data_IF_213686529331
#
_entry.id   IF_213686529331
#
_cell.length_a   1.000
_cell.length_b   1.000
_cell.length_c   1.000
_cell.angle_alpha   90.00
_cell.angle_beta   90.00
_cell.angle_gamma   90.00
#
_symmetry.space_group_name_H-M   'P 1'
#
loop_
_entity.id
_entity.type
_entity.pdbx_description
1 polymer ?
#
# COMPACT_ATOMS: atom_id res chain seq x y z
N UNK A 1 19.80 -2.12 -5.43
CA UNK A 1 20.03 -1.78 -6.71
C UNK A 1 19.66 -2.77 -7.43
N UNK A 2 20.03 -4.19 -6.98
CA UNK A 2 20.60 -5.54 -7.41
C UNK A 2 18.76 -5.79 -7.40
N UNK A 3 18.15 -5.74 -6.30
CA UNK A 3 16.85 -6.44 -6.15
C UNK A 3 15.77 -5.99 -6.97
N UNK A 4 15.83 -4.21 -7.12
CA UNK A 4 14.92 -3.53 -7.82
C UNK A 4 14.87 -4.49 -9.49
N UNK A 5 15.90 -4.51 -9.95
CA UNK A 5 16.13 -4.63 -11.31
C UNK A 5 15.57 -6.54 -11.51
N UNK A 6 16.02 -7.31 -10.55
CA UNK A 6 15.11 -8.51 -10.60
C UNK A 6 13.71 -8.51 -10.48
N UNK A 7 13.23 -7.69 -9.67
CA UNK A 7 11.85 -7.62 -9.09
C UNK A 7 10.83 -6.84 -10.64
N UNK A 8 11.57 -6.25 -11.38
CA UNK A 8 10.94 -5.32 -12.92
C UNK A 8 11.05 -6.79 -13.95
N UNK A 9 12.50 -6.97 -14.24
CA UNK A 9 12.18 -8.05 -15.18
C UNK A 9 11.47 -9.59 -14.98
N UNK A 10 11.35 -9.88 -13.42
CA UNK A 10 10.39 -10.89 -12.67
C UNK A 10 9.11 -10.63 -13.39
N UNK A 11 8.58 -9.19 -13.14
CA UNK A 11 7.12 -8.43 -13.14
C UNK A 11 6.98 -8.64 -15.02
N UNK A 12 7.83 -7.90 -15.56
CA UNK A 12 7.14 -7.91 -17.19
C UNK A 12 7.11 -9.37 -17.82
N UNK A 13 7.81 -10.44 -17.52
CA UNK A 13 7.85 -11.62 -17.68
C UNK A 13 6.21 -12.18 -17.56
N UNK A 14 5.56 -11.78 -15.55
CA UNK A 14 4.89 -12.55 -15.38
C UNK A 14 3.87 -11.62 -16.28
N UNK A 15 3.75 -10.59 -16.49
CA UNK A 15 2.85 -9.74 -17.14
C UNK A 15 2.57 -10.68 -18.57
N UNK A 16 2.99 -10.38 -19.20
CA UNK A 16 3.27 -11.18 -20.38
C UNK A 16 2.90 -12.95 -20.33
N UNK A 17 2.95 -13.30 -19.20
CA UNK A 17 2.46 -14.61 -19.41
C UNK A 17 1.15 -14.58 -18.82
N UNK A 18 0.44 -13.76 -18.37
CA UNK A 18 -0.99 -13.47 -17.94
C UNK A 18 -0.99 -14.05 -16.47
N UNK A 19 -0.07 -13.74 -15.49
CA UNK A 19 0.49 -14.03 -14.09
C UNK A 19 0.10 -12.52 -13.27
N UNK A 20 -0.48 -13.00 -12.35
CA UNK A 20 -0.27 -11.77 -10.98
C UNK A 20 0.75 -11.97 -10.48
N UNK A 21 1.27 -10.54 -10.14
CA UNK A 21 1.84 -10.18 -9.39
C UNK A 21 1.62 -9.22 -8.12
N UNK A 22 2.14 -9.63 -6.91
CA UNK A 22 2.12 -8.47 -5.79
C UNK A 22 2.44 -8.34 -4.94
N UNK A 23 2.46 -7.21 -4.14
CA UNK A 23 3.76 -6.78 -3.50
C UNK A 23 3.21 -7.70 -2.03
N UNK A 24 4.45 -7.87 -1.07
CA UNK A 24 4.02 -8.76 0.16
C UNK A 24 5.12 -7.85 1.00
N UNK A 25 5.02 -7.87 1.93
CA UNK A 25 5.45 -7.32 3.53
C UNK A 25 5.04 -8.18 4.67
N UNK A 26 6.15 -8.28 5.39
CA UNK A 26 6.01 -9.42 7.03
C UNK A 26 6.86 -8.42 8.13
N UNK A 27 7.49 -9.46 8.77
CA UNK A 27 8.19 -9.04 9.95
C UNK A 27 9.49 -8.08 9.17
N UNK A 28 10.05 -8.66 8.27
CA UNK A 28 11.21 -8.19 8.01
C UNK A 28 11.61 -6.67 7.95
N UNK A 29 10.56 -5.92 7.06
CA UNK A 29 10.31 -4.50 6.83
C UNK A 29 10.08 -3.84 7.81
N UNK A 30 10.93 -2.67 8.12
CA UNK A 30 10.73 -1.74 8.73
C UNK A 30 9.35 -0.94 8.29
N UNK A 31 9.83 -0.20 7.07
CA UNK A 31 8.94 0.19 6.25
C UNK A 31 8.43 -0.31 4.89
N UNK A 32 7.68 -0.03 4.44
CA UNK A 32 6.00 0.04 4.53
C UNK A 32 5.82 -0.82 5.75
N UNK A 33 4.88 -0.81 6.95
CA UNK A 33 4.40 -1.92 7.77
C UNK A 33 3.39 -1.57 8.34
N UNK A 34 2.09 -2.47 8.78
CA UNK A 34 1.31 -2.27 9.90
C UNK A 34 1.05 -3.02 11.38
N UNK A 35 2.72 -3.06 12.04
CA UNK A 35 2.74 -2.92 12.94
C UNK A 35 2.10 -2.46 14.04
N UNK A 36 1.64 -2.65 15.20
CA UNK A 36 0.89 -1.58 16.19
C UNK A 36 1.66 -0.13 16.34
N UNK A 37 3.01 -0.10 16.19
CA UNK A 37 3.91 0.96 16.43
C UNK A 37 4.23 1.65 15.31
N UNK A 38 3.74 1.28 14.22
CA UNK A 38 3.90 1.91 12.92
C UNK A 38 2.66 3.05 12.71
N UNK A 39 3.38 3.90 11.90
CA UNK A 39 2.30 4.81 11.54
C UNK A 39 1.11 4.35 10.47
N UNK A 40 0.02 4.47 10.93
CA UNK A 40 -1.37 4.22 10.34
C UNK A 40 -1.33 4.48 8.82
N UNK A 41 -1.01 5.62 8.36
CA UNK A 41 -0.91 5.73 7.09
C UNK A 41 0.25 4.77 5.91
N UNK A 42 1.14 3.82 6.69
CA UNK A 42 1.74 2.90 6.43
C UNK A 42 0.97 2.15 5.66
N UNK A 43 -0.15 1.20 6.29
CA UNK A 43 -1.13 0.78 5.43
C UNK A 43 -1.51 0.73 4.37
N UNK A 44 -2.49 2.37 4.21
CA UNK A 44 -2.43 2.76 3.09
C UNK A 44 -1.65 3.20 2.03
N UNK A 45 -0.35 3.33 2.50
CA UNK A 45 0.83 3.70 1.43
C UNK A 45 1.49 2.59 0.68
N UNK A 46 1.02 1.37 1.67
CA UNK A 46 1.67 -0.17 0.85
C UNK A 46 1.00 -0.39 0.31
N UNK A 47 -0.47 -0.29 -0.77
CA UNK A 47 -1.62 -0.67 -1.46
C UNK A 47 -1.21 0.65 -2.42
N UNK A 48 -1.01 1.63 -2.15
CA UNK A 48 -0.92 2.44 -3.34
C UNK A 48 0.46 2.86 -3.61
N UNK A 49 1.69 2.14 -3.13
CA UNK A 49 3.02 1.77 -3.79
C UNK A 49 2.74 0.48 -4.80
N UNK A 50 1.58 -0.45 -4.47
CA UNK A 50 1.64 -1.55 -5.23
C UNK A 50 1.03 -1.28 -6.98
N UNK A 51 0.16 -0.22 -6.57
CA UNK A 51 -0.60 0.44 -7.40
C UNK A 51 0.47 1.78 -8.45
N UNK A 52 1.38 2.27 -7.84
CA UNK A 52 2.62 2.64 -8.16
C UNK A 52 3.68 1.99 -8.71
N UNK A 53 4.21 0.71 -8.51
CA UNK A 53 4.86 -0.22 -9.18
C UNK A 53 4.19 -0.97 -10.48
N UNK A 54 2.65 -1.11 -10.33
CA UNK A 54 1.97 -1.63 -11.57
C UNK A 54 1.59 -3.20 -11.44
N UNK A 55 1.52 -3.13 -9.34
CA UNK A 55 1.76 -4.45 -9.53
C UNK A 55 -0.05 -4.82 -9.02
N UNK A 56 -0.48 -6.15 -9.58
CA UNK A 56 -2.24 -6.39 -9.25
C UNK A 56 -2.72 -6.17 -7.96
N UNK A 57 -1.89 -6.23 -6.79
CA UNK A 57 -2.22 -6.07 -5.50
C UNK A 57 -1.48 -6.27 -4.45
N UNK A 58 -1.71 -6.50 -2.79
CA UNK A 58 -1.10 -6.63 -1.72
C UNK A 58 -1.14 -7.67 -1.15
N UNK A 59 -0.23 -8.91 -0.87
CA UNK A 59 -0.23 -10.08 0.31
C UNK A 59 0.20 -9.94 1.72
N UNK A 60 -0.39 -10.27 2.39
CA UNK A 60 0.30 -9.74 3.97
C UNK A 60 0.09 -11.54 4.05
N UNK A 61 0.85 -12.26 5.06
CA UNK A 61 0.72 -13.97 5.71
C UNK A 61 0.07 -13.95 6.54
N UNK A 62 -0.20 -13.09 7.28
CA UNK A 62 -1.56 -13.21 8.35
C UNK A 62 -2.11 -12.04 8.76
N UNK A 63 -3.52 -12.31 8.74
CA UNK A 63 -4.58 -11.19 9.25
C UNK A 63 -5.19 -10.72 10.59
N UNK A 64 -5.36 -12.16 11.12
CA UNK A 64 -5.90 -12.82 12.07
C UNK A 64 -5.78 -13.67 12.77
N UNK A 65 -3.90 -13.92 12.97
CA UNK A 65 -2.96 -14.25 13.81
C UNK A 65 -2.86 -14.01 15.16
N UNK A 66 -4.00 -14.13 16.09
CA UNK A 66 -4.15 -13.70 17.44
C UNK A 66 -2.42 -14.27 17.91
N UNK A 67 -2.42 -12.88 19.17
CA UNK A 67 -2.11 -13.63 20.62
C UNK A 67 -2.92 -14.13 21.23
N UNK A 68 -2.49 -14.78 22.79
CA UNK A 68 -3.31 -15.63 23.32
C UNK A 68 -4.35 -14.58 24.07
N UNK A 69 -4.11 -13.51 24.04
CA UNK A 69 -5.05 -12.44 24.80
C UNK A 69 -5.02 -10.60 23.98
N UNK A 70 -5.01 -10.76 22.35
CA UNK A 70 -4.78 -9.85 21.93
C UNK A 70 -5.42 -8.31 22.64
N UNK A 71 -6.16 -8.26 22.89
CA UNK A 71 -6.88 -7.19 23.45
C UNK A 71 -5.83 -6.47 24.92
N UNK A 72 -5.42 -7.47 25.45
CA UNK A 72 -4.87 -6.79 26.83
C UNK A 72 -3.25 -6.77 26.38
N UNK A 73 -2.88 -7.38 25.54
CA UNK A 73 -1.41 -7.67 25.06
C UNK A 73 -0.99 -7.75 23.76
N UNK A 74 -0.65 -6.66 23.23
CA UNK A 74 -0.88 -7.33 21.29
C UNK A 74 1.12 -7.91 21.30
N UNK A 75 1.86 -8.14 22.11
CA UNK A 75 3.38 -8.81 22.21
C UNK A 75 3.37 -9.96 21.69
N UNK A 76 3.88 -10.55 20.61
CA UNK A 76 4.03 -11.92 20.13
C UNK A 76 5.58 -12.01 20.11
N UNK A 77 6.37 -13.02 20.92
CA UNK A 77 7.29 -13.14 21.06
C UNK A 77 8.56 -13.08 19.93
N UNK A 78 7.73 -13.84 19.12
CA UNK A 78 8.37 -14.29 18.05
C UNK A 78 8.37 -13.41 16.71
N UNK A 79 7.41 -12.32 16.77
CA UNK A 79 7.49 -11.44 15.58
C UNK A 79 7.11 -10.11 16.10
N UNK A 80 7.71 -8.97 15.69
CA UNK A 80 6.34 -7.30 16.07
C UNK A 80 4.97 -7.15 16.31
N UNK A 81 4.69 -6.88 17.36
CA UNK A 81 3.62 -6.50 17.70
C UNK A 81 2.47 -5.71 16.66
N UNK A 82 1.30 -6.64 16.04
CA UNK A 82 0.66 -6.67 14.83
C UNK A 82 1.18 -6.71 14.06
N UNK A 83 2.08 -7.73 13.62
CA UNK A 83 2.66 -8.47 12.23
C UNK A 83 1.84 -9.59 11.89
N UNK A 84 1.06 -9.95 12.77
CA UNK A 84 0.07 -11.36 12.29
C UNK A 84 -0.95 -11.11 11.95
N UNK A 85 -1.64 -9.35 12.88
CA UNK A 85 -2.98 -9.46 12.67
C UNK A 85 -3.45 -7.87 12.51
N UNK A 86 -4.23 -7.69 11.64
CA UNK A 86 -4.44 -6.30 11.41
C UNK A 86 -6.32 -6.49 12.28
N UNK A 87 -6.75 -7.14 11.99
CA UNK A 87 -8.37 -7.11 12.83
C UNK A 87 -8.18 -8.23 14.50
N UNK A 88 -9.36 -7.74 14.96
CA UNK A 88 -8.98 -8.20 16.34
C UNK A 88 -10.14 -9.25 16.60
N UNK A 89 -10.29 -10.27 17.65
CA UNK A 89 -11.61 -11.02 17.55
C UNK A 89 -12.61 -10.50 17.91
N UNK A 90 -13.81 -10.92 17.49
CA UNK A 90 -15.11 -10.22 17.44
C UNK A 90 -14.86 -9.71 16.20
N UNK A 91 -16.66 -9.12 15.88
CA UNK A 91 -16.38 -7.98 14.83
C UNK A 91 -15.69 -6.86 15.27
N UNK A 92 -14.25 -6.31 15.38
CA UNK A 92 -13.34 -5.59 16.04
C UNK A 92 -12.43 -4.97 14.82
N UNK A 93 -12.45 -4.08 14.57
CA UNK A 93 -11.36 -3.22 13.25
C UNK A 93 -10.12 -2.72 14.10
N UNK A 94 -9.54 -2.06 13.86
CA UNK A 94 -8.21 -1.34 13.78
C UNK A 94 -7.79 -0.02 13.13
N UNK A 95 -7.09 1.11 13.45
CA UNK A 95 -6.79 1.67 12.72
C UNK A 95 -6.32 1.56 11.58
N UNK A 96 -4.89 0.54 11.45
CA UNK A 96 -4.27 0.04 10.39
C UNK A 96 -5.16 -1.13 9.32
N UNK A 97 -5.74 -1.27 9.95
CA UNK A 97 -7.01 -2.21 8.68
C UNK A 97 -8.32 -1.06 8.30
N UNK A 98 -8.37 0.17 9.04
CA UNK A 98 -9.58 0.93 8.46
C UNK A 98 -8.26 1.55 7.27
N UNK A 99 -7.13 2.28 7.32
CA UNK A 99 -6.06 2.87 6.64
C UNK A 99 -6.11 2.01 5.16
N UNK A 100 -6.18 0.63 5.73
CA UNK A 100 -5.42 -0.30 4.95
C UNK A 100 -7.34 -0.29 3.91
N UNK A 101 -8.31 -0.20 4.24
CA UNK A 101 -9.43 -0.47 3.06
C UNK A 101 -9.71 0.83 2.99
N UNK A 102 -8.98 2.17 3.12
CA UNK A 102 -8.90 3.52 2.84
C UNK A 102 -8.27 3.44 1.26
N UNK A 103 -6.82 3.13 1.83
CA UNK A 103 -5.96 2.76 0.39
C UNK A 103 -6.35 1.54 -0.18
N UNK A 104 -6.84 0.81 -0.29
CA UNK A 104 -7.61 0.17 -1.43
C UNK A 104 -8.82 0.76 -2.27
N UNK A 105 -9.00 1.66 -1.35
CA UNK A 105 -10.53 2.39 -2.12
C UNK A 105 -9.65 4.03 -2.84
N UNK A 106 -8.67 4.34 -2.59
CA UNK A 106 -8.27 5.72 -3.21
C UNK A 106 -7.29 4.51 -4.33
N UNK A 107 -6.83 3.18 -4.65
CA UNK A 107 -6.26 2.53 -5.32
C UNK A 107 -7.63 2.21 -6.79
N UNK A 108 -8.60 2.33 -6.43
CA UNK A 108 -9.58 1.32 -7.04
C UNK A 108 -10.11 3.11 -7.92
N UNK A 109 -10.17 4.08 -7.04
CA UNK A 109 -10.25 5.68 -7.74
C UNK A 109 -9.26 6.19 -8.53
N UNK A 110 -7.88 5.54 -8.61
CA UNK A 110 -7.23 5.96 -9.18
C UNK A 110 -7.40 4.59 -10.63
N UNK A 111 -7.53 3.65 -10.51
CA UNK A 111 -8.09 2.67 -11.65
C UNK A 111 -9.07 3.43 -12.14
N UNK A 112 -10.11 3.78 -12.05
CA UNK A 112 -11.53 4.39 -12.55
C UNK A 112 -11.17 5.73 -13.23
N UNK A 113 -10.51 6.37 -12.64
CA UNK A 113 -9.75 7.96 -12.96
C UNK A 113 -8.89 7.79 -14.42
N UNK A 114 -8.03 6.92 -14.29
CA UNK A 114 -7.25 6.44 -15.11
C UNK A 114 -8.03 6.02 -16.63
N UNK A 115 -9.10 5.72 -16.25
CA UNK A 115 -9.99 4.89 -17.70
C UNK A 115 -10.52 6.20 -18.13
N UNK A 116 -11.27 6.95 -17.30
CA UNK A 116 -11.94 8.12 -17.97
C UNK A 116 -11.20 9.43 -17.93
N UNK A 117 -10.43 9.18 -17.26
CA UNK A 117 -9.64 10.21 -18.47
C UNK A 117 -9.01 10.23 -19.54
N UNK A 118 -8.59 8.90 -19.61
CA UNK A 118 -8.19 8.14 -20.91
C UNK A 118 -9.22 8.60 -22.07
N UNK A 119 -10.27 8.06 -21.65
CA UNK A 119 -11.78 8.27 -22.55
C UNK A 119 -12.20 9.52 -22.76
N UNK A 120 -11.80 10.47 -21.59
CA UNK A 120 -12.80 11.75 -21.59
C UNK A 120 -11.22 12.47 -22.22
N UNK A 121 -10.14 12.27 -23.00
CA UNK A 121 -8.88 12.75 -23.74
C UNK A 121 -7.85 13.78 -22.94
N UNK A 122 -8.09 13.74 -21.23
CA UNK A 122 -7.95 14.97 -20.44
C UNK A 122 -6.76 14.55 -19.62
N UNK A 123 -5.26 14.86 -20.91
CA UNK A 123 -4.00 14.61 -20.96
C UNK A 123 -3.61 15.23 -19.63
N UNK A 124 -3.59 16.54 -19.17
CA UNK A 124 -3.39 17.08 -18.34
C UNK A 124 -3.40 16.45 -17.02
N UNK A 125 -4.70 16.36 -16.64
CA UNK A 125 -5.35 15.44 -15.46
C UNK A 125 -5.00 14.19 -14.97
N UNK A 126 -5.16 13.31 -16.43
CA UNK A 126 -4.28 11.91 -16.66
C UNK A 126 -2.75 12.19 -16.10
N UNK A 127 -1.68 12.71 -16.57
CA UNK A 127 -0.33 13.29 -16.44
C UNK A 127 -0.12 13.27 -14.77
N UNK A 128 -0.87 14.36 -14.68
CA UNK A 128 -0.87 15.10 -13.17
C UNK A 128 -1.03 13.94 -12.25
N UNK A 129 -2.06 13.08 -12.25
CA UNK A 129 -2.78 11.85 -11.33
C UNK A 129 -1.35 10.79 -11.64
N UNK A 130 -0.83 10.30 -12.32
CA UNK A 130 0.27 9.37 -12.94
C UNK A 130 1.35 9.73 -12.11
N UNK A 131 1.66 11.27 -12.45
CA UNK A 131 3.32 11.81 -11.43
C UNK A 131 2.93 11.87 -9.99
N UNK A 132 1.99 11.91 -9.77
CA UNK A 132 1.68 11.82 -8.34
C UNK A 132 1.56 10.77 -7.71
N UNK A 133 1.16 9.85 -8.68
CA UNK A 133 0.81 7.93 -8.21
C UNK A 133 2.38 7.54 -7.69
N UNK A 134 3.17 7.83 -9.05
CA UNK A 134 4.46 7.24 -9.11
C UNK A 134 5.39 8.05 -8.22
N UNK A 135 5.12 9.15 -7.31
CA UNK A 135 5.97 9.36 -6.06
C UNK A 135 5.91 8.01 -5.20
N UNK A 136 4.94 7.68 -5.02
CA UNK A 136 4.53 6.50 -3.71
C UNK A 136 5.71 5.39 -3.98
N UNK A 137 6.64 5.69 -3.79
CA UNK A 137 7.81 4.57 -3.78
C UNK A 137 8.94 4.45 -2.90
N UNK A 138 9.53 3.99 -1.73
CA UNK A 138 10.67 4.73 -0.79
C UNK A 138 11.76 5.19 -1.77
N UNK A 139 12.03 5.51 -2.71
CA UNK A 139 13.13 6.53 -3.10
C UNK A 139 12.28 7.80 -3.44
N UNK A 140 11.11 8.23 -3.62
CA UNK A 140 10.10 9.10 -3.60
C UNK A 140 10.09 9.65 -2.13
N UNK A 141 9.98 9.11 -1.20
CA UNK A 141 9.80 9.08 -0.21
C UNK A 141 11.09 10.29 0.62
N UNK A 142 12.63 9.19 -0.09
CA UNK A 142 13.81 10.04 0.35
C UNK A 142 13.79 11.54 -0.61
N UNK A 143 13.59 11.55 -1.56
CA UNK A 143 13.33 12.52 -2.60
C UNK A 143 12.72 13.59 -2.27
N UNK A 144 11.29 13.67 -1.22
CA UNK A 144 10.50 14.94 -1.56
C UNK A 144 11.02 14.82 0.40
N UNK A 145 11.45 13.94 1.35
CA UNK A 145 11.61 13.94 2.30
C UNK A 145 10.27 14.12 2.93
N UNK A 146 8.91 13.82 2.82
CA UNK A 146 7.61 13.32 3.11
C UNK A 146 7.55 11.93 3.79
N UNK A 147 6.39 12.24 4.84
CA UNK A 147 6.18 11.15 5.52
C UNK A 147 5.28 10.58 4.53
N UNK A 148 4.95 9.15 5.07
CA UNK A 148 3.67 8.18 4.31
C UNK A 148 2.48 9.31 4.43
N UNK A 149 2.44 9.53 5.69
CA UNK A 149 0.96 10.07 5.77
C UNK A 149 1.32 11.49 4.91
N UNK A 150 2.01 12.19 4.61
CA UNK A 150 2.06 13.54 3.25
C UNK A 150 1.65 12.86 2.49
N UNK A 151 2.70 11.90 2.41
CA UNK A 151 2.10 11.47 0.35
C UNK A 151 0.35 10.68 0.26
N UNK A 152 0.06 9.85 1.61
CA UNK A 152 -1.61 9.37 1.32
C UNK A 152 -2.35 10.32 1.33
N UNK A 153 -1.94 11.78 2.20
CA UNK A 153 -3.05 12.47 1.89
C UNK A 153 -2.93 13.66 0.45
N UNK A 154 -2.05 13.57 -0.09
CA UNK A 154 -1.70 14.44 -1.36
C UNK A 154 -2.39 13.28 -2.23
N UNK A 155 -2.33 11.97 -2.15
CA UNK A 155 -2.97 11.58 -3.37
C UNK A 155 -4.32 11.49 -2.98
N UNK A 156 -4.70 11.54 -1.43
CA UNK A 156 -6.46 11.14 -1.35
C UNK A 156 -7.02 13.34 -1.58
N UNK A 157 -6.60 13.88 -1.65
CA UNK A 157 -6.74 15.37 -1.78
C UNK A 157 -6.78 15.45 -3.20
N UNK A 158 -5.89 14.72 -4.21
CA UNK A 158 -6.22 14.79 -5.78
C UNK A 158 -7.18 13.71 -6.02
N UNK A 159 -7.62 13.03 -5.80
CA UNK A 159 -8.61 12.20 -6.51
C UNK A 159 -10.14 12.90 -6.31
N UNK A 160 -9.70 13.35 -5.15
CA UNK A 160 -11.47 14.50 -4.97
C UNK A 160 -10.96 15.74 -5.03
N UNK A 161 -10.00 16.12 -6.28
CA UNK A 161 -10.37 17.14 -7.26
C UNK A 161 -10.07 16.92 -8.71
N UNK A 162 -10.12 15.67 -8.71
CA UNK A 162 -10.14 15.06 -10.07
C UNK A 162 -11.55 15.17 -11.33
#
# INVERSE_FOLDING_TARGET
QRQMCIETDVKAARDKAGQISTVYTCCAEAFPNTFTFSDPAEAAWTVLHAVAGGYDGYLRWAVNSWTADPLRDSRFRTWAAGDTYSIYPGPRSSIRFERLVEGIQDCEKIRILREELTTKGAKGKLEKLNKTVAKITPEGLSETQESATQMVNEIHKLLNTL
#
